data_IF_655869224555
#
_entry.id   IF_655869224555
#
_cell.length_a   1.000
_cell.length_b   1.000
_cell.length_c   1.000
_cell.angle_alpha   90.00
_cell.angle_beta   90.00
_cell.angle_gamma   90.00
#
_symmetry.space_group_name_H-M   'P 1'
#
loop_
_entity.id
_entity.type
_entity.pdbx_description
1 polymer ?
#
# COMPACT_ATOMS: atom_id res chain seq x y z
N UNK A 1 7.63 -23.89 1.37
CA UNK A 1 5.77 -23.58 2.13
C UNK A 1 5.21 -23.68 1.46
N UNK A 2 4.57 -24.34 2.07
CA UNK A 2 2.63 -24.90 0.19
C UNK A 2 2.67 -24.04 -1.02
N UNK A 3 2.80 -24.94 -1.63
CA UNK A 3 2.28 -24.72 -2.98
C UNK A 3 0.74 -24.79 -3.44
N UNK A 4 0.05 -24.69 -2.02
CA UNK A 4 -1.62 -24.69 -1.95
C UNK A 4 -2.02 -23.76 -2.83
N UNK A 5 -3.40 -23.82 -3.05
CA UNK A 5 -4.26 -22.59 -3.33
C UNK A 5 -4.84 -22.19 -2.32
N UNK A 6 -4.72 -20.64 -2.03
CA UNK A 6 -5.51 -19.93 -1.25
C UNK A 6 -6.43 -20.54 -0.68
N UNK A 7 -6.81 -20.23 0.52
CA UNK A 7 -8.44 -20.54 1.48
C UNK A 7 -8.68 -19.22 2.16
N UNK A 8 -10.18 -18.86 2.21
CA UNK A 8 -10.18 -17.70 3.14
C UNK A 8 -10.33 -18.47 4.81
N UNK A 9 -9.41 -17.18 5.52
CA UNK A 9 -9.99 -17.56 6.75
C UNK A 9 -9.56 -16.36 7.59
N UNK A 10 -10.39 -16.41 8.78
CA UNK A 10 -10.12 -15.35 9.60
C UNK A 10 -10.53 -15.48 10.75
N UNK A 11 -9.38 -15.25 11.94
CA UNK A 11 -8.94 -15.12 13.36
C UNK A 11 -9.50 -14.85 13.96
N UNK A 12 -9.43 -13.54 13.90
CA UNK A 12 -9.78 -12.18 14.54
C UNK A 12 -11.26 -11.48 14.52
N UNK A 13 -12.13 -11.28 15.68
CA UNK A 13 -13.53 -11.05 15.57
C UNK A 13 -12.98 -9.50 15.34
N UNK A 14 -14.33 -8.74 15.03
CA UNK A 14 -14.18 -7.49 14.87
C UNK A 14 -14.51 -6.69 16.30
N UNK A 15 -15.14 -7.02 17.35
CA UNK A 15 -15.14 -6.78 18.49
C UNK A 15 -13.79 -6.74 19.49
N UNK A 16 -12.85 -7.94 19.07
CA UNK A 16 -11.54 -7.94 19.70
C UNK A 16 -10.73 -6.93 19.04
N UNK A 17 -11.02 -6.23 17.48
CA UNK A 17 -9.91 -5.08 17.12
C UNK A 17 -10.82 -3.54 17.59
N UNK A 18 -11.71 -3.69 18.27
CA UNK A 18 -12.58 -2.53 18.63
C UNK A 18 -12.68 -2.43 19.92
N UNK A 19 -12.16 -3.43 20.57
CA UNK A 19 -12.49 -2.95 22.08
C UNK A 19 -11.74 -4.17 22.95
N UNK A 20 -10.88 -5.54 22.61
CA UNK A 20 -10.20 -6.27 22.88
C UNK A 20 -11.17 -7.16 23.59
N UNK A 21 -12.20 -7.76 23.76
CA UNK A 21 -12.93 -9.17 24.09
C UNK A 21 -14.31 -9.15 23.20
N UNK A 22 -15.07 -9.70 23.10
CA UNK A 22 -16.09 -10.07 22.30
C UNK A 22 -16.95 -9.38 23.24
N UNK A 23 -18.51 -9.38 22.30
CA UNK A 23 -19.93 -8.45 22.52
C UNK A 23 -19.54 -6.70 22.64
N UNK A 24 -19.15 -6.07 22.22
CA UNK A 24 -18.11 -4.51 22.50
C UNK A 24 -19.58 -4.23 22.79
N UNK A 25 -20.08 -3.21 23.73
CA UNK A 25 -20.49 -2.09 23.88
C UNK A 25 -20.66 -1.57 22.64
N UNK A 26 -21.80 -0.37 21.94
CA UNK A 26 -21.47 0.95 21.13
C UNK A 26 -20.27 1.48 21.80
N UNK A 27 -19.91 2.22 23.09
CA UNK A 27 -19.25 3.05 23.59
C UNK A 27 -18.06 2.76 23.72
N UNK A 28 -17.66 1.39 23.83
CA UNK A 28 -16.06 0.52 24.03
C UNK A 28 -15.43 0.72 22.95
N UNK A 29 -16.37 0.82 21.24
CA UNK A 29 -15.91 0.20 19.95
C UNK A 29 -15.03 1.46 19.54
N UNK A 30 -14.80 2.61 20.44
CA UNK A 30 -13.60 3.65 19.68
C UNK A 30 -12.59 3.59 20.76
N UNK A 31 -12.23 2.43 21.90
CA UNK A 31 -11.06 2.71 22.03
C UNK A 31 -9.74 1.52 20.91
N UNK A 32 -10.09 0.84 20.30
CA UNK A 32 -9.08 -0.17 19.56
C UNK A 32 -9.28 0.40 18.21
N UNK A 33 -8.97 -0.24 17.23
CA UNK A 33 -8.93 0.27 15.74
C UNK A 33 -10.08 0.04 14.96
N UNK A 34 -11.00 1.18 14.36
CA UNK A 34 -11.73 1.04 13.55
C UNK A 34 -11.58 1.09 11.97
N UNK A 35 -10.06 0.59 11.58
CA UNK A 35 -10.15 0.45 10.04
C UNK A 35 -9.10 -0.71 9.69
N UNK A 36 -9.43 -1.76 9.19
CA UNK A 36 -8.88 -3.09 9.02
C UNK A 36 -8.51 -3.30 7.34
N UNK A 37 -8.21 -4.20 7.40
CA UNK A 37 -7.35 -4.66 5.85
C UNK A 37 -8.36 -6.05 5.61
N UNK A 38 -8.84 -6.27 4.71
CA UNK A 38 -9.78 -7.64 4.56
C UNK A 38 -8.52 -8.22 2.97
N UNK A 39 -8.01 -8.96 3.01
CA UNK A 39 -7.35 -9.61 1.69
C UNK A 39 -8.26 -10.80 0.90
N UNK A 40 -7.79 -10.96 -0.16
CA UNK A 40 -8.87 -11.66 -0.96
C UNK A 40 -7.71 -12.04 -2.21
N UNK A 41 -7.37 -13.43 -2.24
CA UNK A 41 -7.19 -13.84 -3.68
C UNK A 41 -7.91 -15.19 -4.35
N UNK A 42 -8.32 -14.44 -5.22
CA UNK A 42 -8.66 -15.42 -6.52
C UNK A 42 -7.85 -16.33 -7.25
N UNK A 43 -8.74 -17.71 -7.54
CA UNK A 43 -7.86 -18.74 -8.32
C UNK A 43 -8.47 -18.75 -9.93
N UNK A 44 -9.56 -17.97 -10.41
CA UNK A 44 -9.48 -18.74 -11.47
C UNK A 44 -10.55 -19.75 -11.19
N UNK A 45 -10.94 -20.48 -10.19
CA UNK A 45 -11.45 -21.76 -9.29
C UNK A 45 -13.15 -21.35 -8.85
N UNK A 46 -14.18 -21.49 -9.65
CA UNK A 46 -15.79 -21.48 -9.31
C UNK A 46 -15.42 -21.78 -7.97
N UNK A 47 -15.79 -22.36 -7.35
CA UNK A 47 -15.86 -23.18 -5.97
C UNK A 47 -15.17 -22.35 -4.80
N UNK A 48 -13.99 -21.96 -4.71
CA UNK A 48 -12.56 -21.62 -3.80
C UNK A 48 -12.83 -19.82 -4.06
N UNK A 49 -13.41 -19.86 -5.30
CA UNK A 49 -13.39 -17.87 -5.46
C UNK A 49 -15.03 -17.63 -4.64
N UNK A 50 -15.69 -18.28 -4.82
CA UNK A 50 -17.06 -18.69 -4.26
C UNK A 50 -17.08 -18.50 -2.71
N UNK A 51 -16.22 -19.38 -2.12
CA UNK A 51 -16.11 -19.63 -0.92
C UNK A 51 -15.43 -18.05 -0.50
N UNK A 52 -14.46 -17.86 -0.78
CA UNK A 52 -13.64 -16.33 -0.90
C UNK A 52 -14.91 -15.22 -0.65
N UNK A 53 -15.70 -15.11 -1.50
CA UNK A 53 -16.89 -14.53 -2.03
C UNK A 53 -17.72 -14.26 -0.64
N UNK A 54 -18.18 -15.28 -0.28
CA UNK A 54 -19.03 -15.97 0.81
C UNK A 54 -18.56 -14.92 2.30
N UNK A 55 -17.19 -15.45 2.14
CA UNK A 55 -16.44 -14.84 3.66
C UNK A 55 -16.27 -13.90 3.48
N UNK A 56 -16.23 -13.29 2.40
CA UNK A 56 -16.16 -11.54 2.44
C UNK A 56 -17.47 -10.92 2.73
N UNK A 57 -18.66 -11.64 2.37
CA UNK A 57 -19.77 -10.96 2.65
C UNK A 57 -20.34 -11.19 3.47
N UNK A 58 -19.96 -11.99 3.92
CA UNK A 58 -20.27 -12.76 5.62
C UNK A 58 -19.33 -11.29 6.92
N UNK A 59 -17.92 -11.18 6.40
CA UNK A 59 -17.10 -9.88 6.98
C UNK A 59 -17.63 -8.67 6.68
N UNK A 60 -18.10 -8.10 5.40
CA UNK A 60 -18.71 -7.01 5.20
C UNK A 60 -19.91 -6.71 6.07
N UNK A 61 -21.13 -7.67 6.12
CA UNK A 61 -22.16 -7.83 6.99
C UNK A 61 -22.25 -7.47 8.12
N UNK A 62 -21.16 -8.01 9.12
CA UNK A 62 -20.49 -7.85 10.45
C UNK A 62 -19.83 -6.28 10.52
N UNK A 63 -19.26 -5.82 9.65
CA UNK A 63 -18.68 -4.66 10.05
C UNK A 63 -19.67 -3.61 9.83
N UNK A 64 -20.57 -3.59 8.94
CA UNK A 64 -21.63 -2.44 9.13
C UNK A 64 -22.15 -2.41 10.38
N UNK A 65 -22.47 -3.37 11.09
CA UNK A 65 -23.58 -3.74 11.91
C UNK A 65 -22.58 -3.56 13.14
N UNK A 66 -21.05 -3.00 13.09
CA UNK A 66 -20.35 -2.60 14.31
C UNK A 66 -19.72 -1.81 13.75
N UNK A 67 -20.26 -0.88 12.86
CA UNK A 67 -19.59 0.76 12.33
C UNK A 67 -17.95 0.17 11.76
N UNK A 68 -17.40 -0.92 11.23
CA UNK A 68 -16.12 -1.36 11.26
C UNK A 68 -15.89 -0.71 9.75
N UNK A 69 -14.44 -0.19 9.32
CA UNK A 69 -14.08 0.40 8.07
C UNK A 69 -13.00 -0.84 7.58
N UNK A 70 -13.34 -0.97 6.46
CA UNK A 70 -12.03 -1.55 5.49
C UNK A 70 -11.27 -1.28 4.71
N UNK A 71 -10.27 -1.51 4.21
CA UNK A 71 -10.00 -1.32 3.12
C UNK A 71 -9.18 -3.23 2.41
N UNK A 72 -9.87 -2.83 1.07
CA UNK A 72 -9.64 -4.43 0.44
C UNK A 72 -8.34 -4.54 -0.51
N UNK A 73 -7.75 -5.30 -0.15
CA UNK A 73 -6.70 -6.05 -0.49
C UNK A 73 -6.74 -7.02 -1.67
N UNK A 74 -6.24 -7.01 -3.04
CA UNK A 74 -7.04 -8.13 -3.81
C UNK A 74 -5.24 -8.72 -4.44
N UNK A 75 -4.90 -9.66 -4.29
CA UNK A 75 -3.70 -10.40 -4.60
C UNK A 75 -3.85 -11.52 -6.03
N UNK A 76 -3.02 -11.12 -6.89
CA UNK A 76 -2.94 -12.29 -8.05
C UNK A 76 -2.65 -13.53 -7.30
N UNK A 77 -3.40 -14.61 -7.98
CA UNK A 77 -3.74 -16.16 -7.68
C UNK A 77 -1.91 -16.70 -7.28
N UNK A 78 -2.17 -16.96 -6.29
CA UNK A 78 -1.14 -17.76 -5.31
C UNK A 78 -0.20 -19.06 -5.93
N UNK A 79 -1.43 -19.37 -7.15
CA UNK A 79 -0.53 -20.72 -7.96
C UNK A 79 0.08 -20.46 -9.29
N UNK A 80 0.99 -20.85 -9.89
CA UNK A 80 1.53 -20.14 -11.17
C UNK A 80 0.07 -20.88 -12.18
N UNK A 81 0.12 -20.14 -13.48
CA UNK A 81 -0.46 -20.73 -14.76
C UNK A 81 -1.94 -20.99 -14.67
N UNK A 82 -3.03 -20.42 -13.32
CA UNK A 82 -4.57 -20.43 -13.43
C UNK A 82 -5.02 -19.34 -14.28
N UNK A 83 -4.21 -18.47 -14.47
CA UNK A 83 -4.68 -17.74 -15.66
C UNK A 83 -3.28 -16.86 -16.63
N UNK A 84 -3.95 -16.94 -18.00
CA UNK A 84 -2.17 -16.41 -18.63
C UNK A 84 -2.20 -15.07 -18.25
N UNK A 85 -0.89 -14.46 -18.47
CA UNK A 85 -0.37 -13.39 -17.90
C UNK A 85 -0.71 -12.27 -18.91
N UNK A 86 -1.17 -12.15 -20.13
CA UNK A 86 -1.86 -10.71 -20.53
C UNK A 86 -3.07 -10.76 -20.78
N UNK A 87 -3.65 -11.88 -19.63
CA UNK A 87 -4.89 -12.17 -19.49
C UNK A 87 -5.57 -11.35 -17.70
N UNK A 88 -4.33 -11.47 -16.91
CA UNK A 88 -3.92 -11.21 -15.96
C UNK A 88 -4.78 -9.85 -14.86
N UNK A 89 -4.60 -8.84 -15.95
CA UNK A 89 -5.00 -7.14 -15.85
C UNK A 89 -6.57 -7.41 -15.84
N UNK A 90 -7.19 -8.06 -16.61
CA UNK A 90 -8.49 -7.64 -16.97
C UNK A 90 -9.15 -8.66 -15.90
N UNK A 91 -9.03 -10.04 -15.92
CA UNK A 91 -9.24 -10.89 -14.99
C UNK A 91 -9.15 -10.13 -13.50
N UNK A 92 -8.18 -9.41 -13.14
CA UNK A 92 -8.01 -8.87 -11.12
C UNK A 92 -9.50 -7.83 -11.14
N UNK A 93 -9.18 -6.66 -12.41
CA UNK A 93 -10.53 -5.77 -12.49
C UNK A 93 -11.84 -6.54 -12.83
N UNK A 94 -11.66 -7.43 -13.49
CA UNK A 94 -13.70 -8.28 -13.67
C UNK A 94 -13.72 -8.47 -12.14
N UNK A 95 -12.83 -8.92 -11.80
CA UNK A 95 -12.93 -10.05 -10.57
C UNK A 95 -13.73 -8.73 -9.29
N UNK A 96 -12.86 -7.67 -9.30
CA UNK A 96 -12.92 -6.47 -8.39
C UNK A 96 -14.34 -5.76 -8.32
N UNK A 97 -14.69 -6.05 -10.35
CA UNK A 97 -15.93 -5.06 -10.30
C UNK A 97 -17.13 -6.08 -9.51
N UNK A 98 -17.28 -7.44 -10.16
CA UNK A 98 -17.77 -8.45 -9.44
C UNK A 98 -18.17 -8.53 -7.81
N UNK A 99 -16.85 -8.47 -7.38
CA UNK A 99 -17.01 -8.62 -6.13
C UNK A 99 -17.60 -7.14 -5.56
N UNK A 100 -17.66 -6.03 -6.30
CA UNK A 100 -18.27 -5.08 -5.12
C UNK A 100 -19.56 -4.47 -6.13
N UNK A 101 -20.18 -5.39 -6.96
CA UNK A 101 -21.38 -5.34 -7.75
C UNK A 101 -22.44 -4.95 -6.85
N UNK A 102 -23.65 -4.08 -6.87
CA UNK A 102 -24.46 -4.08 -6.19
C UNK A 102 -23.95 -4.25 -4.78
N UNK A 103 -22.89 -4.19 -3.95
CA UNK A 103 -22.60 -3.45 -2.71
C UNK A 103 -22.76 -1.77 -2.74
N UNK A 104 -23.55 -1.69 -1.38
CA UNK A 104 -23.79 -0.63 -0.97
C UNK A 104 -22.61 0.22 0.17
N UNK A 105 -22.59 1.73 -0.38
CA UNK A 105 -21.67 2.24 -0.09
C UNK A 105 -21.13 2.13 1.72
N UNK A 106 -22.18 1.74 2.59
CA UNK A 106 -21.85 1.30 4.02
C UNK A 106 -21.23 -0.04 4.01
N UNK A 107 -21.25 -0.69 3.18
CA UNK A 107 -20.32 -1.96 2.73
C UNK A 107 -19.06 -2.26 1.92
N UNK A 108 -18.84 -1.00 1.36
CA UNK A 108 -17.58 -1.13 0.56
C UNK A 108 -16.64 -0.61 1.12
N UNK A 109 -15.59 -1.21 0.91
CA UNK A 109 -14.34 -0.73 1.35
C UNK A 109 -13.45 1.00 0.91
N UNK A 110 -13.15 1.26 1.72
CA UNK A 110 -12.71 2.82 1.90
C UNK A 110 -11.76 3.13 0.93
N UNK A 111 -10.90 1.96 0.28
CA UNK A 111 -10.13 1.92 -0.55
C UNK A 111 -9.75 0.81 -1.35
N UNK A 112 -8.72 0.14 -1.88
CA UNK A 112 -8.02 -0.91 -2.88
C UNK A 112 -6.94 -0.53 -2.34
N UNK A 113 -6.13 -2.13 -1.91
CA UNK A 113 -4.70 -2.56 -2.44
C UNK A 113 -4.72 -3.37 -3.26
N UNK A 114 -4.01 -3.17 -4.06
CA UNK A 114 -4.03 -4.12 -5.49
C UNK A 114 -2.48 -4.16 -5.82
N UNK A 115 -1.77 -4.56 -6.41
CA UNK A 115 -0.74 -5.14 -7.83
C UNK A 115 -1.25 -3.76 -8.31
N UNK A 116 0.09 -3.06 -9.37
CA UNK A 116 0.14 -1.96 -10.23
C UNK A 116 0.19 -2.98 -11.60
N UNK A 117 -0.89 -3.23 -12.54
CA UNK A 117 -0.89 -4.08 -13.57
C UNK A 117 -0.55 -2.86 -14.76
N UNK A 118 -0.19 -1.98 -14.67
CA UNK A 118 0.13 -1.12 -15.79
C UNK A 118 -0.75 -0.30 -16.20
N UNK A 119 -0.56 0.79 -16.98
CA UNK A 119 -1.45 1.91 -17.53
C UNK A 119 -2.96 1.46 -17.81
N UNK A 120 -2.97 0.89 -18.49
CA UNK A 120 -4.37 0.45 -19.23
C UNK A 120 -5.31 -0.40 -18.07
N UNK A 121 -5.11 -1.32 -17.57
CA UNK A 121 -5.36 -1.95 -16.19
C UNK A 121 -5.85 -0.90 -15.27
N UNK A 122 -5.16 -0.18 -14.57
CA UNK A 122 -5.34 1.33 -13.57
C UNK A 122 -6.25 2.13 -14.26
N UNK A 123 -6.39 2.43 -15.53
CA UNK A 123 -7.46 3.54 -15.80
C UNK A 123 -8.50 2.73 -16.12
N UNK A 124 -9.04 1.54 -16.71
CA UNK A 124 -10.11 0.98 -17.08
C UNK A 124 -11.06 0.95 -15.56
N UNK A 125 -9.76 0.28 -14.47
CA UNK A 125 -10.69 0.07 -13.13
C UNK A 125 -11.22 1.59 -12.23
N UNK A 126 -10.22 2.41 -12.66
CA UNK A 126 -10.12 4.10 -12.27
C UNK A 126 -11.79 4.83 -13.30
N UNK A 127 -11.43 4.21 -14.47
CA UNK A 127 -12.65 4.65 -15.54
C UNK A 127 -14.32 4.14 -14.73
N UNK A 128 -14.10 2.84 -14.80
CA UNK A 128 -15.19 2.17 -14.81
C UNK A 128 -15.83 2.57 -13.12
N UNK A 129 -15.67 3.06 -12.06
CA UNK A 129 -15.76 3.21 -10.83
C UNK A 129 -15.10 4.21 -10.28
N UNK A 130 -15.22 5.65 -10.31
CA UNK A 130 -14.52 6.52 -10.05
C UNK A 130 -14.62 7.29 -8.69
N UNK A 131 -15.48 6.27 -7.71
CA UNK A 131 -15.85 6.44 -6.88
C UNK A 131 -14.87 5.41 -5.49
N UNK A 132 -14.37 4.39 -6.49
CA UNK A 132 -13.45 3.56 -5.72
C UNK A 132 -11.89 4.07 -6.02
N UNK A 133 -11.73 4.49 -4.37
CA UNK A 133 -10.47 5.33 -4.50
C UNK A 133 -9.32 3.77 -4.82
N UNK A 134 -8.78 3.61 -5.96
CA UNK A 134 -7.20 2.64 -6.02
C UNK A 134 -6.28 2.90 -5.65
N UNK A 135 -5.43 2.28 -4.65
CA UNK A 135 -4.07 2.01 -4.32
C UNK A 135 -3.17 0.78 -4.40
N UNK A 136 -1.87 1.43 -4.60
CA UNK A 136 -1.29 -0.23 -5.06
C UNK A 136 -0.29 -0.43 -4.03
N UNK A 137 -0.08 -1.51 -4.46
CA UNK A 137 0.57 -1.93 -3.08
C UNK A 137 2.26 -2.34 -3.50
N UNK A 138 3.49 -2.29 -2.67
CA UNK A 138 4.80 -1.98 -2.89
C UNK A 138 5.51 -3.45 -3.27
N UNK A 139 4.96 -4.79 -3.29
CA UNK A 139 5.68 -5.63 -3.96
C UNK A 139 7.05 -5.81 -2.44
N UNK A 140 8.35 -6.29 -3.29
CA UNK A 140 9.65 -6.22 -3.07
C UNK A 140 10.01 -5.30 -2.86
N UNK A 141 11.24 -4.83 -1.86
CA UNK A 141 12.07 -3.46 -1.88
C UNK A 141 12.72 -2.88 -3.13
N UNK A 142 13.41 -3.70 -4.10
CA UNK A 142 13.94 -3.31 -5.12
C UNK A 142 14.77 -2.24 -4.92
N UNK A 143 14.74 -1.28 -5.97
CA UNK A 143 15.85 0.04 -6.00
C UNK A 143 14.90 1.16 -5.53
N UNK A 144 15.08 2.29 -4.48
CA UNK A 144 14.83 3.44 -4.99
C UNK A 144 14.39 4.27 -6.05
N UNK A 145 14.55 3.74 -7.19
CA UNK A 145 13.87 4.20 -8.27
C UNK A 145 12.31 3.37 -8.21
N UNK A 146 12.38 1.73 -8.18
CA UNK A 146 11.61 1.27 -8.25
C UNK A 146 9.92 1.44 -7.96
N UNK A 147 10.55 1.82 -6.10
CA UNK A 147 9.24 2.53 -5.33
C UNK A 147 8.86 4.21 -5.95
N UNK A 148 9.46 4.97 -5.95
CA UNK A 148 9.41 6.34 -6.79
C UNK A 148 8.66 6.14 -8.10
N UNK A 149 8.58 5.80 -9.20
CA UNK A 149 8.06 5.26 -10.33
C UNK A 149 7.12 4.22 -10.15
N UNK A 150 6.79 3.46 -9.14
CA UNK A 150 5.43 2.73 -8.84
C UNK A 150 4.53 3.78 -7.88
N UNK A 151 4.99 4.51 -7.41
CA UNK A 151 3.99 5.54 -7.37
C UNK A 151 3.95 7.05 -8.01
N UNK A 152 4.75 7.22 -9.02
CA UNK A 152 4.47 8.45 -10.14
C UNK A 152 3.70 7.63 -11.24
N UNK A 153 3.76 6.85 -11.37
CA UNK A 153 3.17 5.93 -12.86
C UNK A 153 1.77 5.79 -12.04
N UNK A 154 1.45 4.85 -10.78
CA UNK A 154 0.08 4.59 -10.37
C UNK A 154 -0.92 6.36 -10.06
N UNK A 155 -0.02 7.08 -9.94
CA UNK A 155 -0.52 7.96 -9.64
C UNK A 155 -0.94 9.06 -11.44
N UNK A 156 0.13 8.45 -12.12
CA UNK A 156 -0.62 9.23 -13.45
C UNK A 156 -1.64 8.66 -13.52
N UNK A 157 -2.41 7.43 -13.80
CA UNK A 157 -3.29 6.67 -14.26
C UNK A 157 -4.46 6.54 -12.95
N UNK A 158 -4.43 7.46 -12.33
CA UNK A 158 -5.57 7.55 -11.41
C UNK A 158 -5.23 6.69 -10.01
N UNK A 159 -4.33 6.15 -9.86
CA UNK A 159 -4.33 5.32 -8.62
C UNK A 159 -3.94 6.98 -7.63
N UNK A 160 -4.74 6.73 -6.33
CA UNK A 160 -4.74 7.71 -5.50
C UNK A 160 -4.34 7.40 -3.92
N UNK A 161 -4.03 5.97 -4.14
CA UNK A 161 -2.80 5.84 -2.62
C UNK A 161 -2.05 4.77 -2.55
N UNK A 162 -0.81 4.66 -2.01
CA UNK A 162 0.52 3.79 -2.25
C UNK A 162 0.33 3.23 -0.52
N UNK A 163 0.31 1.53 -0.75
CA UNK A 163 0.91 0.84 0.17
C UNK A 163 2.26 0.48 0.67
N UNK A 164 3.43 1.18 0.68
CA UNK A 164 4.52 0.86 0.53
C UNK A 164 4.73 0.31 2.22
N UNK A 165 5.28 -0.93 2.54
CA UNK A 165 5.73 -1.41 3.43
C UNK A 165 7.31 -1.90 3.44
N UNK A 166 7.32 -3.11 2.94
CA UNK A 166 9.13 -3.86 2.53
C UNK A 166 10.01 -2.41 2.25
N UNK A 167 9.32 -1.56 0.96
CA UNK A 167 10.22 -0.53 0.32
C UNK A 167 10.59 0.54 1.35
N UNK A 168 9.76 1.04 1.93
CA UNK A 168 10.07 2.02 3.12
C UNK A 168 10.80 1.31 4.30
N UNK A 169 10.69 0.08 4.76
CA UNK A 169 11.55 -0.54 5.54
C UNK A 169 12.76 -1.16 5.67
N UNK A 170 12.81 -1.20 4.15
CA UNK A 170 14.21 -1.85 3.66
C UNK A 170 15.44 -0.05 2.84
N UNK A 171 14.43 0.82 3.26
CA UNK A 171 15.50 2.31 3.00
C UNK A 171 16.11 2.53 4.19
N UNK A 172 17.50 2.79 3.34
CA UNK A 172 18.74 3.40 4.18
C UNK A 172 18.37 4.51 5.14
N UNK A 173 17.23 5.55 5.03
CA UNK A 173 16.74 6.76 6.05
C UNK A 173 14.87 6.32 5.83
N UNK A 174 14.07 5.97 6.46
CA UNK A 174 12.73 5.70 6.38
C UNK A 174 12.28 7.29 5.98
N UNK A 175 12.14 8.28 6.79
CA UNK A 175 12.45 9.42 6.84
C UNK A 175 12.25 10.24 5.33
N UNK A 176 13.61 10.26 5.37
CA UNK A 176 14.09 10.80 3.74
C UNK A 176 13.51 10.43 3.16
N UNK A 177 13.02 9.04 2.99
CA UNK A 177 12.31 8.36 1.85
C UNK A 177 11.01 8.49 1.78
N UNK A 178 9.91 8.51 3.01
CA UNK A 178 8.82 8.85 3.23
C UNK A 178 8.61 10.39 2.47
N UNK A 179 9.53 11.49 3.17
CA UNK A 179 9.77 12.65 2.52
C UNK A 179 9.55 12.68 0.77
N UNK A 180 10.55 11.97 0.10
CA UNK A 180 10.45 12.15 -1.28
C UNK A 180 9.32 10.89 -2.02
N UNK A 181 8.59 10.24 -1.47
CA UNK A 181 7.32 10.01 -1.85
C UNK A 181 6.27 10.97 -1.44
N UNK A 182 6.16 11.54 -0.97
CA UNK A 182 5.24 13.07 -0.29
C UNK A 182 5.59 14.01 -1.73
N UNK A 183 6.92 14.55 -2.22
CA UNK A 183 6.83 14.97 -2.68
C UNK A 183 6.56 14.75 -4.33
N UNK A 184 6.85 13.23 -4.83
CA UNK A 184 6.37 12.62 -6.00
C UNK A 184 5.07 12.81 -5.86
N UNK A 185 4.41 11.90 -4.91
CA UNK A 185 2.84 12.49 -4.72
C UNK A 185 2.38 13.67 -5.13
N UNK A 186 2.74 14.42 -4.30
CA UNK A 186 2.42 16.27 -4.68
C UNK A 186 3.04 16.54 -6.16
N UNK A 187 3.61 15.83 -6.77
CA UNK A 187 3.89 16.45 -8.29
C UNK A 187 5.11 17.30 -8.52
N UNK A 188 5.90 17.57 -7.04
CA UNK A 188 6.89 18.38 -6.83
C UNK A 188 8.17 18.38 -7.52
N UNK A 189 8.33 16.52 -7.99
CA UNK A 189 9.94 16.14 -8.32
C UNK A 189 9.20 14.51 -8.88
N UNK A 190 10.03 14.43 -10.08
CA UNK A 190 10.18 13.15 -10.47
C UNK A 190 11.27 12.32 -9.85
N UNK A 191 10.57 11.20 -10.47
CA UNK A 191 11.55 9.93 -9.81
C UNK A 191 12.71 9.81 -10.13
N UNK A 192 13.60 10.23 -10.82
CA UNK A 192 14.86 10.07 -10.53
C UNK A 192 15.53 11.44 -10.07
N UNK A 193 15.34 12.12 -10.54
CA UNK A 193 15.52 13.12 -9.75
C UNK A 193 15.29 13.38 -8.05
N UNK A 194 14.14 12.35 -8.08
CA UNK A 194 13.80 12.14 -6.07
C UNK A 194 15.14 11.10 -5.67
N UNK A 195 15.29 10.40 -6.90
CA UNK A 195 16.45 9.43 -6.04
C UNK A 195 18.02 10.20 -6.07
N UNK A 196 18.17 11.10 -6.93
CA UNK A 196 19.74 11.82 -6.67
C UNK A 196 19.69 12.65 -5.35
N UNK A 197 18.01 13.30 -5.53
CA UNK A 197 18.00 13.88 -4.21
C UNK A 197 18.40 13.56 -2.76
N UNK A 198 17.24 11.87 -2.97
CA UNK A 198 17.71 11.41 -1.44
C UNK A 198 18.94 10.89 -1.57
N UNK A 199 19.94 10.33 -2.62
CA UNK A 199 21.63 10.42 -2.22
C UNK A 199 22.09 11.31 -1.83
N UNK A 200 22.01 12.51 -2.31
CA UNK A 200 22.34 13.80 -1.77
C UNK A 200 22.15 13.92 -0.30
N UNK A 201 20.90 13.77 0.36
CA UNK A 201 20.51 13.48 1.71
C UNK A 201 21.37 12.56 2.40
N UNK A 202 21.38 11.39 2.10
CA UNK A 202 22.19 10.26 2.49
C UNK A 202 23.81 10.45 2.64
N UNK A 203 24.22 11.04 1.62
CA UNK A 203 25.58 11.57 2.09
C UNK A 203 25.68 13.05 2.79
N UNK A 204 24.55 14.18 2.65
CA UNK A 204 24.99 15.12 3.61
C UNK A 204 24.69 14.68 5.48
N UNK A 205 23.99 13.25 5.40
CA UNK A 205 23.77 12.73 7.10
C UNK A 205 24.85 11.76 7.18
N UNK A 206 25.93 11.50 6.42
CA UNK A 206 26.79 10.21 6.68
C UNK A 206 26.02 9.04 6.75
N UNK A 207 25.14 9.09 5.64
CA UNK A 207 24.53 7.42 5.61
C UNK A 207 25.02 6.93 4.31
N UNK A 208 25.86 5.79 4.50
CA UNK A 208 26.22 4.90 2.92
C UNK A 208 25.21 4.27 2.26
N UNK A 209 24.67 4.44 1.34
CA UNK A 209 23.73 4.39 0.90
C UNK A 209 24.16 2.33 0.19
N UNK A 210 23.19 1.64 0.37
CA UNK A 210 23.29 0.37 0.15
C UNK A 210 23.96 -0.13 -0.99
N UNK A 211 23.38 0.95 -1.86
CA UNK A 211 23.52 0.83 -3.58
C UNK A 211 24.29 2.27 -4.55
N UNK A 212 24.90 1.90 -5.18
CA UNK A 212 25.94 3.30 -6.21
C UNK A 212 25.04 3.73 -6.80
N UNK A 213 24.76 4.75 -6.91
CA UNK A 213 23.63 5.88 -7.68
C UNK A 213 22.92 5.46 -8.97
N UNK A 214 24.39 4.72 -9.80
CA UNK A 214 23.45 4.29 -10.82
C UNK A 214 23.21 2.79 -11.13
N UNK A 215 23.07 2.33 -10.18
CA UNK A 215 22.71 0.91 -10.18
C UNK A 215 20.79 1.53 -8.81
N UNK A 216 20.85 2.71 -8.40
CA UNK A 216 19.60 2.56 -7.60
C UNK A 216 19.06 3.73 -8.34
N UNK A 217 19.38 3.92 -9.69
CA UNK A 217 18.83 4.79 -10.42
C UNK A 217 18.43 3.44 -11.84
N UNK A 218 18.24 2.21 -11.70
CA UNK A 218 17.74 0.88 -12.41
C UNK A 218 16.48 0.35 -12.14
N UNK A 219 15.99 0.26 -12.71
CA UNK A 219 14.24 -0.89 -12.26
C UNK A 219 14.68 -1.93 -12.52
N UNK A 220 14.24 -2.82 -11.07
CA UNK A 220 15.03 -4.33 -10.98
C UNK A 220 13.74 -4.87 -10.70
N UNK A 221 12.40 -4.33 -10.36
CA UNK A 221 11.26 -4.64 -10.57
C UNK A 221 10.48 -4.55 -11.31
N UNK A 222 9.50 -5.13 -11.97
CA UNK A 222 8.78 -4.93 -12.87
C UNK A 222 7.67 -4.08 -13.00
N UNK A 223 7.78 -3.11 -12.44
CA UNK A 223 7.09 -1.66 -11.95
C UNK A 223 6.66 -1.25 -13.46
N UNK A 224 7.83 -1.72 -14.52
CA UNK A 224 7.27 -1.09 -16.15
C UNK A 224 7.41 -2.53 -17.03
N UNK A 225 7.36 -3.77 -16.75
CA UNK A 225 6.93 -4.74 -17.43
C UNK A 225 6.01 -4.32 -18.33
N UNK A 226 5.91 -3.55 -19.69
CA UNK A 226 4.63 -3.71 -20.52
C UNK A 226 4.48 -4.82 -21.29
N UNK A 227 4.45 -6.14 -20.80
CA UNK A 227 4.44 -7.49 -21.74
C UNK A 227 4.92 -8.68 -20.74
N UNK A 228 3.67 -9.06 -20.41
CA UNK A 228 3.43 -10.66 -20.52
C UNK A 228 4.20 -11.85 -20.12
N UNK A 229 5.55 -11.57 -19.03
CA UNK A 229 6.11 -12.18 -18.85
C UNK A 229 6.71 -12.24 -17.35
N UNK A 230 6.25 -11.31 -16.58
CA UNK A 230 6.77 -11.58 -14.82
C UNK A 230 5.22 -11.98 -14.20
N UNK A 231 5.63 -13.61 -13.85
CA UNK A 231 4.93 -13.70 -12.52
C UNK A 231 5.12 -13.02 -11.65
N UNK A 232 4.43 -12.54 -11.00
CA UNK A 232 4.43 -12.02 -9.54
C UNK A 232 4.07 -12.40 -8.29
N UNK A 233 4.92 -13.72 -8.26
CA UNK A 233 4.58 -14.26 -6.82
C UNK A 233 5.23 -13.78 -5.83
N UNK A 234 4.82 -13.02 -5.56
CA UNK A 234 5.04 -12.31 -3.75
C UNK A 234 4.98 -13.74 -2.42
N UNK A 235 5.65 -14.32 -3.00
CA UNK A 235 5.88 -15.15 -1.67
C UNK A 235 7.30 -14.84 -1.45
N UNK A 236 7.00 -14.86 0.19
CA UNK A 236 8.79 -14.23 0.69
C UNK A 236 9.71 -15.83 0.81
N UNK A 237 10.74 -15.91 0.02
CA UNK A 237 11.67 -16.57 0.53
C UNK A 237 12.21 -16.35 2.24
N UNK A 238 11.89 -17.43 2.99
CA UNK A 238 12.65 -17.78 4.50
C UNK A 238 13.91 -17.49 4.61
N UNK A 239 14.25 -16.50 4.68
CA UNK A 239 15.83 -16.82 4.85
C UNK A 239 15.51 -16.70 6.47
N UNK A 240 16.11 -17.77 7.23
CA UNK A 240 17.00 -18.48 8.60
C UNK A 240 17.86 -17.99 9.15
N UNK A 241 17.97 -17.19 9.87
CA UNK A 241 18.95 -16.64 11.23
C UNK A 241 18.38 -15.99 12.38
N UNK A 242 18.88 -16.09 13.38
CA UNK A 242 18.43 -15.82 14.64
C UNK A 242 18.89 -14.35 14.91
N UNK A 243 17.85 -13.59 15.35
CA UNK A 243 18.05 -12.36 15.59
C UNK A 243 17.76 -12.04 17.43
N UNK A 244 18.74 -11.72 18.11
CA UNK A 244 18.65 -11.33 19.00
C UNK A 244 17.87 -10.38 19.41
N UNK A 245 17.14 -10.10 20.85
CA UNK A 245 15.99 -9.09 21.23
C UNK A 245 16.94 -7.79 21.65
N UNK A 246 17.15 -6.65 21.22
CA UNK A 246 17.16 -5.56 21.90
C UNK A 246 15.90 -5.03 22.85
N UNK A 247 16.55 -4.85 23.89
CA UNK A 247 15.37 -4.01 25.24
C UNK A 247 15.07 -2.92 25.13
N UNK A 248 13.93 -2.68 25.79
CA UNK A 248 13.09 -1.69 25.86
C UNK A 248 13.95 -0.21 26.49
N UNK A 249 13.25 0.66 25.85
CA UNK A 249 13.68 2.16 26.16
C UNK A 249 12.96 2.74 27.47
N UNK A 250 13.85 3.14 28.73
CA UNK A 250 12.50 3.22 29.58
C UNK A 250 12.16 4.93 29.35
N UNK A 251 10.81 5.42 29.77
CA UNK A 251 10.39 6.77 29.46
C UNK A 251 11.02 7.94 29.83
N UNK A 252 11.27 8.93 29.49
CA UNK A 252 11.30 10.57 29.59
C UNK A 252 12.11 10.96 28.95
N UNK A 253 11.59 12.12 28.03
CA UNK A 253 11.82 13.89 28.01
C UNK A 253 10.66 14.60 27.25
N UNK A 254 10.39 14.85 28.14
CA UNK A 254 9.43 16.07 27.05
C UNK A 254 9.80 16.88 26.62
N UNK A 255 9.53 16.83 24.90
CA UNK A 255 10.20 18.02 24.30
C UNK A 255 8.76 18.48 24.05
N UNK A 256 9.29 20.29 23.69
CA UNK A 256 7.84 20.81 23.61
C UNK A 256 7.66 20.90 22.11
N UNK A 257 6.35 21.04 21.93
CA UNK A 257 5.41 20.95 21.06
C UNK A 257 5.30 22.46 20.50
N UNK A 258 5.84 22.80 20.18
CA UNK A 258 4.97 24.25 19.33
C UNK A 258 4.19 23.96 18.64
N UNK A 259 2.60 24.31 18.86
CA UNK A 259 1.43 24.01 18.57
C UNK A 259 1.65 25.08 16.87
N UNK A 260 2.50 24.36 15.98
CA UNK A 260 2.41 24.91 14.81
C UNK A 260 1.10 23.47 14.13
N UNK A 261 -0.09 24.55 13.66
CA UNK A 261 -1.35 23.99 13.15
C UNK A 261 -0.62 22.76 11.82
N UNK A 262 -1.10 22.08 11.79
CA UNK A 262 -0.57 21.04 10.62
C UNK A 262 -1.63 21.43 9.01
N UNK A 263 -0.70 21.58 8.12
CA UNK A 263 -1.20 22.07 6.87
C UNK A 263 -2.46 21.52 6.64
N UNK A 264 -3.65 21.97 5.84
CA UNK A 264 -4.57 20.92 5.16
C UNK A 264 -4.69 21.17 4.04
N UNK A 265 -3.52 20.02 3.45
CA UNK A 265 -2.99 19.98 1.96
C UNK A 265 -4.44 19.68 0.98
N UNK A 266 -5.63 19.18 1.75
CA UNK A 266 -6.45 19.73 0.82
C UNK A 266 -7.22 20.30 -0.13
N UNK A 267 -7.09 21.23 0.60
CA UNK A 267 -7.34 23.07 0.53
C UNK A 267 -5.89 23.67 -0.52
N UNK A 268 -5.31 22.97 -0.43
CA UNK A 268 -3.84 23.68 -1.00
C UNK A 268 -3.55 24.04 -2.56
N UNK A 269 -3.50 24.58 -3.29
CA UNK A 269 -2.83 24.55 -4.82
C UNK A 269 -1.69 23.87 -4.92
N UNK A 270 -1.45 23.09 -6.20
CA UNK A 270 0.12 22.18 -6.22
C UNK A 270 1.03 23.33 -6.44
N UNK A 271 1.31 24.66 -6.56
CA UNK A 271 1.93 25.41 -5.76
C UNK A 271 2.06 25.93 -4.83
N UNK A 272 1.31 26.42 -3.87
CA UNK A 272 1.01 26.00 -2.23
C UNK A 272 2.01 25.14 -1.68
N UNK A 273 1.69 23.99 -2.38
CA UNK A 273 1.50 22.58 -1.63
C UNK A 273 3.78 22.36 -1.64
N UNK A 274 4.10 22.93 -3.40
CA UNK A 274 5.48 22.98 -3.66
C UNK A 274 5.68 24.20 -2.85
N UNK A 275 5.57 25.22 -2.45
CA UNK A 275 5.92 26.52 -1.54
C UNK A 275 6.47 25.83 0.07
N UNK A 276 4.80 25.13 0.39
CA UNK A 276 4.83 24.55 1.53
C UNK A 276 6.66 23.44 1.84
N UNK A 277 5.95 22.66 0.84
CA UNK A 277 7.59 21.73 1.00
C UNK A 277 8.90 22.22 0.80
N UNK A 278 9.10 23.11 -0.27
CA UNK A 278 10.02 23.60 -0.50
C UNK A 278 10.91 24.48 1.10
N UNK A 279 10.12 24.94 1.67
CA UNK A 279 9.82 25.67 2.67
C UNK A 279 10.56 24.86 4.11
N UNK A 280 10.06 24.11 4.17
CA UNK A 280 10.29 23.01 5.11
C UNK A 280 11.56 22.00 5.06
N UNK A 281 12.03 21.37 3.52
CA UNK A 281 12.88 20.88 3.39
C UNK A 281 14.08 22.02 3.46
N UNK A 282 14.14 22.92 3.34
CA UNK A 282 15.00 23.94 3.42
C UNK A 282 15.49 24.10 5.08
N UNK A 283 14.29 23.77 5.78
CA UNK A 283 14.15 23.73 7.39
C UNK A 283 14.31 22.60 8.25
N UNK A 284 14.44 21.46 7.05
CA UNK A 284 15.21 20.49 7.81
C UNK A 284 16.54 19.59 7.47
N UNK A 285 16.76 19.95 6.32
CA UNK A 285 17.99 19.78 5.52
C UNK A 285 19.08 20.48 5.52
N UNK A 286 18.66 21.69 5.42
CA UNK A 286 19.99 23.01 5.46
C UNK A 286 20.07 23.40 3.96
#
# INVERSE_FOLDING_TARGET
VHAEPARPFRTAHLDHMQCGHLDCSPDERQLGANLGLYSVTFLNDQTRDLETLQRYKEFREEAERVGFRHFLEVFDPNVPNVVAADKLPGFINDLIARTLAGVPQAGRPVFLKIVYHGPQAMEELVQYDPHLVVGVLGGAAGTTLDAFQLLHQSKKYGGRAALFGRKINSAENQLAFIEFLRLIADGVIEPEEAVRAYHSVLAKLGVLPYRPLDQDLTLQTNVMSYGGSGTTISIPASTSSPAEKPAAPKPGATRNSSSAEKPDFAKMTPDERLAYHRERLRRTLG
#
